data_IF_535018744581
#
_entry.id   IF_535018744581
#
_cell.length_a   1.000
_cell.length_b   1.000
_cell.length_c   1.000
_cell.angle_alpha   90.00
_cell.angle_beta   90.00
_cell.angle_gamma   90.00
#
_symmetry.space_group_name_H-M   'P 1'
#
loop_
_entity.id
_entity.type
_entity.pdbx_description
1 polymer ?
#
# COMPACT_ATOMS: atom_id res chain seq x y z
N UNK A 1 12.87 -17.57 8.11
CA UNK A 1 12.18 -16.65 6.17
C UNK A 1 10.79 -17.17 6.38
N UNK A 2 9.61 -16.38 6.25
CA UNK A 2 8.22 -16.79 6.08
C UNK A 2 7.87 -16.95 4.48
N UNK A 3 6.74 -18.07 4.49
CA UNK A 3 6.71 -17.93 3.10
C UNK A 3 5.91 -17.12 2.12
N UNK A 4 6.14 -16.51 1.03
CA UNK A 4 5.91 -15.22 0.37
C UNK A 4 4.40 -15.36 -0.09
N UNK A 5 3.87 -14.16 0.23
CA UNK A 5 2.21 -14.22 -0.16
C UNK A 5 2.16 -13.43 -1.43
N UNK A 6 1.49 -13.47 -2.15
CA UNK A 6 0.61 -12.99 -3.74
C UNK A 6 -0.72 -12.46 -3.58
N UNK A 7 -0.66 -11.49 -3.35
CA UNK A 7 -2.47 -10.75 -3.49
C UNK A 7 -2.42 -10.17 -4.58
N UNK A 8 -3.82 -10.06 -5.55
CA UNK A 8 -3.99 -9.39 -6.73
C UNK A 8 -4.88 -8.10 -5.94
N UNK A 9 -4.63 -7.09 -6.57
CA UNK A 9 -5.33 -5.51 -5.66
C UNK A 9 -5.77 -5.02 -7.16
N UNK A 10 -6.95 -4.58 -7.44
CA UNK A 10 -7.53 -3.70 -8.22
C UNK A 10 -8.69 -2.52 -7.63
N UNK A 11 -8.77 -1.77 -8.57
CA UNK A 11 -9.95 -0.66 -8.22
C UNK A 11 -10.73 0.10 -9.34
N UNK A 12 -11.55 1.06 -9.38
CA UNK A 12 -11.28 1.96 -10.62
C UNK A 12 -11.04 2.75 -10.47
N UNK A 13 -10.60 3.31 -9.21
CA UNK A 13 -9.16 4.80 -9.16
C UNK A 13 -8.89 4.22 -8.00
N UNK A 14 -7.53 5.01 -8.04
CA UNK A 14 -6.48 5.08 -6.62
C UNK A 14 -5.65 6.24 -6.47
N UNK A 15 -5.53 6.87 -5.52
CA UNK A 15 -4.46 7.72 -4.74
C UNK A 15 -3.37 7.55 -4.10
N UNK A 16 -2.53 7.48 -4.70
CA UNK A 16 -0.76 7.34 -3.65
C UNK A 16 -0.88 8.76 -3.68
N UNK A 17 -0.91 9.65 -2.83
CA UNK A 17 -0.58 11.13 -2.76
C UNK A 17 1.15 11.56 -2.81
N UNK A 18 1.37 12.18 -3.49
CA UNK A 18 2.88 12.72 -3.83
C UNK A 18 3.09 13.68 -2.82
N UNK A 19 4.03 13.79 -1.98
CA UNK A 19 4.29 14.86 -0.59
C UNK A 19 4.58 15.54 -0.99
N UNK A 20 5.52 16.03 -1.75
CA UNK A 20 6.11 17.44 -2.48
C UNK A 20 4.56 18.03 -2.78
N UNK A 21 3.77 17.61 -3.21
CA UNK A 21 2.29 18.81 -4.01
C UNK A 21 1.30 18.89 -3.01
N UNK A 22 1.43 19.58 -2.09
CA UNK A 22 0.60 19.95 -1.14
C UNK A 22 -0.46 20.69 -1.36
N UNK A 23 -0.82 21.94 -2.60
CA UNK A 23 -1.91 22.41 -3.06
C UNK A 23 -3.48 21.43 -3.63
N UNK A 24 -2.65 20.56 -4.16
CA UNK A 24 -3.23 19.41 -5.35
C UNK A 24 -2.80 18.58 -4.97
N UNK A 25 -3.64 16.98 -4.98
CA UNK A 25 -3.48 15.50 -4.96
C UNK A 25 -3.30 15.02 -6.11
N UNK A 26 -1.79 15.00 -6.25
CA UNK A 26 -1.20 13.96 -7.06
C UNK A 26 -1.21 13.03 -6.93
N UNK A 27 -1.44 12.10 -7.42
CA UNK A 27 -1.04 10.51 -7.59
C UNK A 27 0.93 10.13 -7.94
N UNK A 28 1.20 9.01 -7.32
CA UNK A 28 2.27 8.26 -7.73
C UNK A 28 1.50 7.35 -9.21
N UNK A 29 2.63 7.33 -10.07
CA UNK A 29 2.01 6.07 -11.61
C UNK A 29 1.70 4.87 -10.84
N UNK A 30 2.48 4.51 -9.67
CA UNK A 30 2.02 3.03 -9.10
C UNK A 30 2.56 3.18 -7.83
N UNK A 31 1.86 2.00 -7.25
CA UNK A 31 1.47 2.30 -5.82
C UNK A 31 3.02 1.90 -5.08
N UNK A 32 2.63 2.49 -3.93
CA UNK A 32 3.84 3.15 -2.60
C UNK A 32 3.89 1.49 -1.93
N UNK A 33 5.27 1.03 -1.77
CA UNK A 33 5.26 0.08 -1.20
C UNK A 33 4.72 0.03 0.33
N UNK A 34 4.54 1.55 1.16
CA UNK A 34 4.04 1.88 2.32
C UNK A 34 2.25 1.37 2.29
N UNK A 35 1.52 2.00 1.20
CA UNK A 35 -0.08 1.56 0.40
C UNK A 35 0.06 -0.38 0.50
N UNK A 36 1.23 -0.77 -0.40
CA UNK A 36 0.93 -2.29 -0.79
C UNK A 36 1.02 -3.23 0.96
N UNK A 37 2.18 -2.19 1.72
CA UNK A 37 2.10 -3.01 3.18
C UNK A 37 0.41 -2.16 3.98
N UNK A 38 0.18 -1.15 3.42
CA UNK A 38 -1.33 -1.17 4.38
C UNK A 38 -2.40 -1.85 3.76
N UNK A 39 -2.50 -2.34 2.54
CA UNK A 39 -3.31 -3.36 2.05
C UNK A 39 -3.65 -4.96 2.79
N UNK A 40 -2.05 -5.24 2.75
CA UNK A 40 -2.13 -6.51 3.96
C UNK A 40 -1.52 -6.71 5.15
N UNK A 41 -1.61 -5.04 5.35
CA UNK A 41 -2.07 -5.30 7.49
C UNK A 41 -3.64 -4.91 7.41
N UNK A 42 -4.30 -4.68 6.48
CA UNK A 42 -5.66 -4.45 6.58
C UNK A 42 -6.45 -5.69 6.00
N UNK A 43 -5.63 -7.11 5.41
CA UNK A 43 -6.46 -8.35 5.24
C UNK A 43 -5.94 -8.90 6.43
N UNK A 44 -5.02 -9.25 7.03
CA UNK A 44 -4.71 -9.46 8.36
C UNK A 44 -3.38 -9.14 9.37
N UNK A 45 -3.65 -8.20 10.17
CA UNK A 45 -2.06 -7.76 11.17
C UNK A 45 -2.56 -8.10 12.60
N UNK A 46 -1.09 -7.79 13.67
CA UNK A 46 -1.20 -8.09 14.66
C UNK A 46 0.33 -7.88 14.89
N UNK A 47 0.00 -6.75 16.46
CA UNK A 47 1.39 -5.94 16.79
C UNK A 47 2.91 -6.94 16.67
N UNK A 48 2.71 -8.08 16.55
CA UNK A 48 3.87 -9.56 16.51
C UNK A 48 3.88 -9.49 15.23
N UNK A 49 3.14 -9.03 14.05
CA UNK A 49 3.78 -9.33 12.43
C UNK A 49 3.61 -8.18 11.82
N UNK A 50 5.04 -8.03 11.07
CA UNK A 50 5.51 -6.97 10.53
C UNK A 50 5.86 -7.48 8.81
N UNK A 51 5.28 -6.86 7.86
CA UNK A 51 5.13 -7.04 6.68
C UNK A 51 6.77 -6.57 6.20
N UNK A 52 7.06 -7.05 5.48
CA UNK A 52 8.56 -6.12 4.63
C UNK A 52 8.50 -6.47 3.00
#
# INVERSE_FOLDING_TARGET
>A
MGYGVKVEVWGPWALFCRPEMKAERVTYDVITPSAARGILEAIYWKPEIRYR
#
